data_IF_477049606406
#
_entry.id   IF_477049606406
#
_cell.length_a   1.000
_cell.length_b   1.000
_cell.length_c   1.000
_cell.angle_alpha   90.00
_cell.angle_beta   90.00
_cell.angle_gamma   90.00
#
_symmetry.space_group_name_H-M   'P 1'
#
loop_
_entity.id
_entity.type
_entity.pdbx_description
1 polymer ?
#
# COMPACT_ATOMS: atom_id res chain seq x y z
N UNK A 1 10.74 48.39 18.14
CA UNK A 1 11.00 47.71 16.94
C UNK A 1 12.41 46.49 17.44
N UNK A 2 12.18 45.34 18.40
CA UNK A 2 13.53 44.83 18.22
C UNK A 2 13.72 43.45 19.37
N UNK A 3 12.33 43.11 19.77
CA UNK A 3 12.80 42.31 20.91
C UNK A 3 11.72 40.85 20.51
N UNK A 4 10.48 41.42 19.95
CA UNK A 4 9.21 40.46 20.04
C UNK A 4 9.83 39.38 17.99
N UNK A 5 10.55 40.54 16.94
CA UNK A 5 10.78 39.21 16.05
C UNK A 5 11.97 38.98 15.82
N UNK A 6 12.79 39.09 16.86
CA UNK A 6 13.74 38.60 17.73
C UNK A 6 14.18 37.25 18.21
N UNK A 7 12.56 37.13 18.55
CA UNK A 7 11.36 35.75 19.32
C UNK A 7 10.93 34.43 18.64
N UNK A 8 10.26 35.28 17.44
CA UNK A 8 9.40 34.95 16.45
C UNK A 8 10.91 33.62 15.71
N UNK A 9 11.71 34.56 14.84
CA UNK A 9 12.63 33.90 14.34
C UNK A 9 13.41 32.86 14.90
N UNK A 10 13.63 32.82 16.01
CA UNK A 10 14.65 32.17 17.25
C UNK A 10 13.90 30.62 17.42
N UNK A 11 12.00 31.00 17.25
CA UNK A 11 11.04 29.76 17.42
C UNK A 11 11.40 28.78 16.07
N UNK A 12 10.95 29.91 15.06
CA UNK A 12 10.79 29.04 14.22
C UNK A 12 12.31 28.09 12.98
N UNK A 13 13.72 28.90 14.03
CA UNK A 13 15.20 28.41 13.90
C UNK A 13 14.85 27.06 14.73
N UNK A 14 14.18 27.36 16.20
CA UNK A 14 14.15 25.74 16.69
C UNK A 14 13.24 24.69 16.44
N UNK A 15 12.15 25.01 15.82
CA UNK A 15 11.21 24.21 14.76
C UNK A 15 11.46 23.53 13.80
N UNK A 16 12.55 24.87 12.88
CA UNK A 16 13.23 23.95 11.48
C UNK A 16 14.36 22.71 12.26
N UNK A 17 14.73 23.11 13.29
CA UNK A 17 15.92 22.51 13.49
C UNK A 17 15.25 20.98 13.91
N UNK A 18 14.12 20.97 14.73
CA UNK A 18 13.31 19.99 14.80
C UNK A 18 12.83 19.01 13.58
N UNK A 19 12.20 19.69 12.40
CA UNK A 19 12.14 18.92 11.51
C UNK A 19 13.36 18.46 10.56
N UNK A 20 14.89 19.12 10.85
CA UNK A 20 15.69 18.38 9.96
C UNK A 20 15.75 16.61 11.06
N UNK A 21 16.23 17.38 12.16
CA UNK A 21 16.37 15.96 12.88
C UNK A 21 15.40 14.85 12.94
N UNK A 22 14.07 15.18 12.75
CA UNK A 22 13.05 14.00 12.15
C UNK A 22 13.73 13.92 10.96
N UNK A 23 13.77 14.69 9.92
CA UNK A 23 14.10 13.88 8.56
C UNK A 23 15.05 13.39 8.85
N UNK A 24 16.23 13.32 9.43
CA UNK A 24 17.68 12.65 9.84
C UNK A 24 17.08 11.29 10.36
N UNK A 25 16.33 11.18 11.13
CA UNK A 25 15.62 9.84 11.89
C UNK A 25 15.09 8.99 10.99
N UNK A 26 14.60 9.60 9.90
CA UNK A 26 13.88 9.10 8.78
C UNK A 26 14.74 8.31 7.71
N UNK A 27 15.72 9.23 7.66
CA UNK A 27 16.73 8.77 6.17
C UNK A 27 17.73 7.46 7.19
N UNK A 28 18.06 7.71 8.54
CA UNK A 28 18.49 6.59 9.38
C UNK A 28 17.85 5.19 8.85
N UNK A 29 16.33 5.62 9.30
CA UNK A 29 14.93 3.92 9.17
C UNK A 29 15.28 3.27 7.71
N UNK A 30 15.32 4.44 6.90
CA UNK A 30 15.23 4.04 5.77
C UNK A 30 16.53 3.43 5.20
N UNK A 31 17.93 4.15 5.70
CA UNK A 31 19.23 3.46 5.36
C UNK A 31 18.98 2.26 6.07
N UNK A 32 18.69 2.25 7.01
CA UNK A 32 18.59 0.41 8.14
C UNK A 32 17.17 -0.33 7.65
N UNK A 33 16.61 0.00 6.44
CA UNK A 33 15.42 -0.73 6.06
C UNK A 33 16.21 -1.13 5.15
N UNK A 34 17.02 -0.64 3.87
CA UNK A 34 17.79 -0.60 2.43
C UNK A 34 18.68 -2.00 3.09
N UNK A 35 19.54 -1.68 3.79
CA UNK A 35 20.69 -2.70 4.67
C UNK A 35 19.93 -3.96 4.67
N UNK A 36 18.69 -4.23 5.44
CA UNK A 36 18.05 -5.14 5.83
C UNK A 36 17.37 -5.92 4.83
N UNK A 37 16.60 -5.24 4.03
CA UNK A 37 16.03 -5.79 2.56
C UNK A 37 17.24 -6.71 1.93
N UNK A 38 18.58 -5.57 2.02
CA UNK A 38 19.29 -6.27 1.07
C UNK A 38 19.91 -7.53 1.58
N UNK A 39 20.22 -7.59 3.18
CA UNK A 39 20.38 -8.95 3.35
C UNK A 39 19.42 -9.50 3.19
N UNK A 40 18.15 -9.84 2.94
CA UNK A 40 17.05 -10.23 3.13
C UNK A 40 17.24 -11.00 1.46
N UNK A 41 16.91 -10.09 0.72
CA UNK A 41 17.25 -10.70 -0.62
C UNK A 41 18.54 -11.47 -1.22
N UNK A 42 19.64 -11.12 -0.35
CA UNK A 42 20.78 -11.56 -0.31
C UNK A 42 21.06 -13.19 0.00
N UNK A 43 20.14 -13.47 1.59
CA UNK A 43 19.69 -14.58 2.19
C UNK A 43 18.65 -15.48 1.50
N UNK A 44 17.52 -14.59 0.57
CA UNK A 44 16.77 -15.59 -0.14
C UNK A 44 17.83 -15.87 -1.72
N UNK A 45 18.28 -15.22 -1.90
CA UNK A 45 19.34 -15.91 -3.74
C UNK A 45 20.43 -16.66 -3.21
N UNK A 46 21.07 -17.06 -2.01
CA UNK A 46 21.62 -17.82 -1.37
C UNK A 46 20.69 -19.39 -1.04
N UNK A 47 19.52 -18.80 -0.24
CA UNK A 47 18.23 -20.08 -0.38
C UNK A 47 17.95 -20.67 -1.45
N UNK A 48 18.00 -19.52 -2.56
CA UNK A 48 17.42 -20.28 -3.74
C UNK A 48 18.48 -21.06 -4.76
N UNK A 49 20.09 -20.44 -4.93
CA UNK A 49 20.55 -21.47 -5.11
C UNK A 49 21.33 -22.56 -4.53
N UNK A 50 20.94 -22.90 -3.28
CA UNK A 50 21.48 -23.61 -2.67
C UNK A 50 20.51 -25.03 -2.89
N UNK A 51 18.72 -24.61 -3.20
CA UNK A 51 17.74 -25.30 -4.16
C UNK A 51 17.73 -25.82 -5.32
N UNK A 52 18.51 -24.69 -6.05
CA UNK A 52 18.81 -25.35 -7.48
C UNK A 52 19.87 -26.26 -7.74
N UNK A 53 21.15 -26.30 -6.83
CA UNK A 53 21.81 -27.11 -6.92
C UNK A 53 21.73 -28.38 -6.23
N UNK A 54 20.96 -28.61 -5.26
CA UNK A 54 19.69 -29.94 -4.98
C UNK A 54 19.28 -30.46 -5.77
N UNK A 55 18.62 -29.54 -6.91
CA UNK A 55 17.72 -29.83 -7.97
C UNK A 55 18.42 -30.08 -8.97
N UNK A 56 19.75 -30.22 -9.23
CA UNK A 56 20.68 -30.27 -10.17
C UNK A 56 21.11 -31.39 -9.58
N UNK A 57 21.46 -31.98 -8.57
CA UNK A 57 22.43 -32.94 -8.42
C UNK A 57 24.17 -33.26 -8.32
N UNK A 58 24.46 -31.87 -8.19
CA UNK A 58 26.08 -31.53 -8.42
C UNK A 58 26.28 -31.70 -6.37
N UNK A 59 27.17 -32.66 -6.23
CA UNK A 59 28.10 -32.80 -5.06
C UNK A 59 29.13 -31.37 -5.06
N UNK A 60 29.29 -30.23 -4.14
CA UNK A 60 30.50 -29.48 -4.51
C UNK A 60 31.55 -29.62 -4.79
N UNK A 61 31.94 -29.39 -5.98
CA UNK A 61 33.33 -29.85 -6.17
C UNK A 61 34.18 -28.28 -5.82
N UNK A 62 34.68 -27.76 -5.12
CA UNK A 62 35.35 -26.40 -4.48
C UNK A 62 35.63 -25.69 -6.26
N UNK A 63 35.14 -24.68 -6.16
CA UNK A 63 35.51 -24.06 -7.69
C UNK A 63 35.41 -22.55 -6.59
N UNK A 64 36.53 -22.12 -7.73
CA UNK A 64 37.24 -20.60 -6.59
C UNK A 64 36.40 -19.63 -6.55
N UNK A 65 36.92 -19.38 -5.54
CA UNK A 65 36.05 -17.36 -5.34
C UNK A 65 36.38 -16.66 -6.25
N UNK A 66 36.58 -16.53 -7.47
CA UNK A 66 36.04 -15.71 -8.66
C UNK A 66 34.98 -15.27 -9.09
N UNK A 67 33.78 -16.69 -8.60
CA UNK A 67 32.18 -16.32 -9.06
C UNK A 67 31.89 -15.26 -8.06
N UNK A 68 31.84 -15.67 -6.78
CA UNK A 68 31.14 -14.54 -5.57
C UNK A 68 31.40 -12.57 -5.67
N UNK A 69 32.16 -12.92 -6.88
CA UNK A 69 32.52 -10.85 -7.00
C UNK A 69 31.48 -10.46 -8.22
N UNK A 70 31.08 -11.65 -9.06
CA UNK A 70 29.94 -11.26 -10.10
C UNK A 70 28.27 -11.48 -9.61
N UNK A 71 28.23 -11.68 -8.39
CA UNK A 71 26.62 -11.66 -7.65
C UNK A 71 26.14 -10.46 -7.37
N UNK A 72 27.21 -9.18 -7.26
CA UNK A 72 26.30 -8.01 -7.11
C UNK A 72 26.77 -7.22 -8.53
N UNK A 73 26.00 -7.68 -9.53
CA UNK A 73 25.92 -7.21 -10.95
C UNK A 73 24.42 -7.82 -11.27
N UNK A 74 23.61 -7.56 -11.11
CA UNK A 74 22.21 -7.06 -12.10
C UNK A 74 21.80 -7.83 -13.18
N UNK A 75 21.68 -9.09 -13.53
CA UNK A 75 22.14 -9.77 -14.49
C UNK A 75 21.18 -9.11 -15.72
N UNK A 76 21.67 -9.07 -16.99
CA UNK A 76 20.95 -8.33 -18.02
C UNK A 76 19.34 -9.02 -17.93
N UNK A 77 18.98 -10.14 -17.24
CA UNK A 77 17.90 -10.83 -17.40
C UNK A 77 17.07 -10.42 -16.51
N UNK A 78 17.31 -10.25 -14.99
CA UNK A 78 17.09 -9.20 -13.86
C UNK A 78 16.45 -8.15 -14.60
N UNK A 79 16.88 -7.18 -15.27
CA UNK A 79 17.13 -5.62 -15.65
C UNK A 79 15.65 -6.18 -16.54
N UNK A 80 15.44 -7.19 -17.41
CA UNK A 80 14.60 -7.39 -18.14
C UNK A 80 13.42 -8.03 -17.43
N UNK A 81 13.60 -8.21 -16.63
CA UNK A 81 12.54 -8.74 -15.96
C UNK A 81 11.53 -7.49 -15.32
N UNK A 82 12.79 -7.37 -14.34
CA UNK A 82 11.92 -5.79 -13.53
C UNK A 82 11.03 -4.90 -14.78
N UNK A 83 12.48 -4.41 -15.41
CA UNK A 83 11.38 -3.71 -16.74
C UNK A 83 10.27 -4.53 -16.96
N UNK A 84 10.06 -5.30 -17.24
CA UNK A 84 8.29 -6.29 -17.61
C UNK A 84 7.29 -6.17 -16.30
N UNK A 85 7.92 -6.33 -15.11
CA UNK A 85 7.20 -6.19 -13.92
C UNK A 85 6.57 -4.66 -13.50
N UNK A 86 7.49 -4.02 -13.96
CA UNK A 86 7.29 -2.42 -14.06
C UNK A 86 6.17 -1.50 -15.44
N UNK A 87 6.33 -2.56 -16.49
CA UNK A 87 5.47 -2.51 -17.51
C UNK A 87 4.45 -2.76 -16.81
N UNK A 88 3.91 -4.01 -16.44
CA UNK A 88 2.71 -4.56 -16.23
C UNK A 88 2.24 -3.50 -14.99
N UNK A 89 2.61 -3.08 -14.20
CA UNK A 89 2.09 -1.92 -12.89
C UNK A 89 1.63 -0.67 -13.73
N UNK A 90 2.70 -0.71 -15.11
CA UNK A 90 1.99 0.97 -15.39
C UNK A 90 0.96 0.21 -16.09
N UNK A 91 0.56 -0.38 -16.87
CA UNK A 91 -0.68 -1.07 -17.74
C UNK A 91 -2.19 -1.49 -16.47
N UNK A 92 -1.47 -1.52 -15.62
CA UNK A 92 -2.52 -1.70 -14.32
C UNK A 92 -2.86 -0.27 -14.03
N UNK A 93 -1.93 0.67 -13.29
CA UNK A 93 -2.36 1.85 -13.41
C UNK A 93 -2.79 2.74 -14.41
N UNK A 94 -2.78 2.60 -15.98
CA UNK A 94 -3.14 3.04 -17.07
C UNK A 94 -4.77 2.28 -16.78
N UNK A 95 -5.24 1.21 -16.44
CA UNK A 95 -6.58 0.56 -16.67
C UNK A 95 -7.47 1.34 -15.56
N UNK A 96 -6.59 1.88 -14.04
CA UNK A 96 -6.83 2.07 -13.34
C UNK A 96 -7.46 3.39 -13.49
N UNK A 97 -6.64 4.07 -14.36
CA UNK A 97 -6.83 5.48 -15.26
C UNK A 97 -8.28 5.77 -15.37
N UNK A 98 -8.13 5.04 -16.89
CA UNK A 98 -9.27 4.62 -17.54
C UNK A 98 -10.38 4.98 -16.70
N UNK A 99 -10.73 3.32 -16.23
CA UNK A 99 -11.79 3.29 -15.19
C UNK A 99 -12.46 4.64 -14.33
N UNK A 100 -11.75 4.71 -13.54
CA UNK A 100 -11.41 6.06 -13.11
C UNK A 100 -11.94 7.40 -13.27
N UNK A 101 -11.57 7.80 -15.19
CA UNK A 101 -12.57 8.59 -15.58
C UNK A 101 -13.85 7.91 -16.66
N UNK A 102 -13.82 6.85 -16.83
CA UNK A 102 -15.02 6.46 -16.74
C UNK A 102 -15.89 6.56 -15.92
N UNK A 103 -15.97 6.51 -14.60
CA UNK A 103 -17.03 6.38 -13.69
C UNK A 103 -16.52 8.25 -13.10
N UNK A 104 -15.91 8.89 -13.56
CA UNK A 104 -16.46 10.33 -13.04
C UNK A 104 -17.41 11.03 -14.02
N UNK A 105 -17.51 10.25 -15.41
CA UNK A 105 -18.59 10.37 -16.09
C UNK A 105 -20.33 10.25 -15.96
N UNK A 106 -20.17 9.28 -14.88
CA UNK A 106 -20.94 8.59 -14.12
C UNK A 106 -21.70 9.43 -12.95
N UNK A 107 -23.56 10.18 -13.04
CA UNK A 107 -23.86 11.02 -12.50
C UNK A 107 -25.00 11.05 -11.88
N UNK A 108 -25.87 10.03 -12.96
CA UNK A 108 -27.24 9.27 -12.61
C UNK A 108 -26.94 7.72 -11.84
N UNK A 109 -28.50 8.15 -11.18
CA UNK A 109 -28.67 6.65 -9.77
C UNK A 109 -27.94 5.55 -10.43
N UNK A 110 -28.57 5.06 -11.86
CA UNK A 110 -28.78 3.67 -12.06
C UNK A 110 -27.56 4.00 -13.02
N UNK A 111 -26.53 4.75 -13.16
CA UNK A 111 -25.21 4.72 -13.72
C UNK A 111 -24.33 3.11 -13.35
N UNK A 112 -23.76 2.45 -13.69
CA UNK A 112 -23.11 1.37 -13.44
C UNK A 112 -21.72 1.83 -13.26
N UNK A 113 -21.12 1.67 -12.04
CA UNK A 113 -20.07 1.55 -11.79
C UNK A 113 -18.73 0.52 -12.85
N UNK A 114 -17.93 1.08 -12.85
CA UNK A 114 -16.39 0.37 -13.13
C UNK A 114 -15.56 -0.12 -12.39
N UNK A 115 -15.85 -1.57 -11.80
CA UNK A 115 -14.57 -1.63 -10.60
C UNK A 115 -13.38 -1.48 -11.15
N UNK A 116 -12.49 -0.74 -9.98
CA UNK A 116 -11.41 -0.52 -10.41
C UNK A 116 -10.29 -1.99 -9.89
N UNK A 117 -9.18 -2.20 -10.69
CA UNK A 117 -8.05 -2.45 -9.42
C UNK A 117 -7.61 -2.53 -8.14
N UNK A 118 -7.66 -3.24 -7.31
CA UNK A 118 -6.61 -2.73 -6.57
C UNK A 118 -5.02 -2.48 -6.34
N UNK A 119 -4.13 -1.68 -5.29
CA UNK A 119 -3.09 -2.00 -5.65
C UNK A 119 -2.14 -3.61 -6.22
N UNK A 120 -2.81 -4.19 -5.09
CA UNK A 120 -1.97 -5.43 -5.75
C UNK A 120 -3.03 -6.09 -7.06
N UNK A 121 -3.18 -5.66 -8.06
CA UNK A 121 -4.11 -5.83 -8.95
C UNK A 121 -5.59 -6.45 -9.38
N UNK A 122 -5.70 -6.92 -8.01
CA UNK A 122 -7.31 -7.17 -7.64
C UNK A 122 -8.41 -6.78 -8.17
N UNK A 123 -9.36 -7.32 -8.87
CA UNK A 123 -10.11 -6.43 -9.87
C UNK A 123 -11.65 -7.33 -8.89
N UNK A 124 -12.49 -6.43 -7.74
CA UNK A 124 -13.70 -7.36 -7.50
C UNK A 124 -14.49 -7.29 -8.66
N UNK A 125 -15.35 -8.25 -8.52
CA UNK A 125 -16.09 -8.79 -9.46
C UNK A 125 -17.92 -8.40 -9.23
N UNK A 126 -18.60 -8.39 -9.30
CA UNK A 126 -20.08 -7.90 -9.54
C UNK A 126 -20.81 -9.12 -8.61
N UNK A 127 -19.99 -10.16 -8.71
CA UNK A 127 -20.57 -11.77 -8.31
C UNK A 127 -20.45 -11.65 -6.72
N UNK A 128 -18.97 -11.11 -5.73
CA UNK A 128 -18.43 -11.18 -4.79
C UNK A 128 -18.73 -10.69 -3.53
N UNK A 129 -20.48 -9.73 -3.79
CA UNK A 129 -21.70 -8.49 -3.13
C UNK A 129 -20.52 -7.59 -2.53
N UNK A 130 -19.23 -7.40 -2.95
CA UNK A 130 -18.52 -6.70 -2.06
C UNK A 130 -18.58 -4.95 -3.19
N UNK A 131 -18.99 -5.23 -4.30
CA UNK A 131 -18.90 -3.85 -5.38
C UNK A 131 -20.49 -3.56 -5.64
N UNK A 132 -21.01 -2.29 -5.33
CA UNK A 132 -22.14 -1.71 -6.10
C UNK A 132 -21.88 -1.73 -7.58
N UNK A 133 -22.77 -1.60 -8.33
CA UNK A 133 -23.03 -1.79 -9.75
C UNK A 133 -23.69 -0.78 -9.68
N UNK A 134 -24.15 0.00 -9.36
CA UNK A 134 -25.21 1.57 -9.65
C UNK A 134 -24.34 2.62 -8.54
N UNK A 135 -24.27 3.54 -9.24
CA UNK A 135 -24.02 5.05 -8.35
C UNK A 135 -25.01 5.23 -7.20
N UNK A 136 -26.40 4.67 -7.27
CA UNK A 136 -27.61 4.75 -6.37
C UNK A 136 -27.07 3.57 -5.31
N UNK A 137 -26.78 2.43 -5.79
CA UNK A 137 -26.61 1.41 -4.22
C UNK A 137 -24.62 2.00 -3.81
N UNK A 138 -24.21 2.27 -4.34
CA UNK A 138 -23.04 3.08 -4.12
C UNK A 138 -23.44 3.91 -2.65
N UNK A 139 -24.23 4.96 -2.95
CA UNK A 139 -24.38 6.38 -2.87
C UNK A 139 -25.20 5.50 -0.96
N UNK A 140 -25.67 4.71 -1.33
CA UNK A 140 -26.64 3.44 -0.12
C UNK A 140 -26.14 2.47 0.51
N UNK A 141 -24.74 2.46 0.20
CA UNK A 141 -23.72 1.19 0.84
C UNK A 141 -24.04 1.84 2.19
N UNK A 142 -24.40 0.64 3.12
CA UNK A 142 -23.92 -0.04 4.31
C UNK A 142 -22.68 0.81 4.99
N UNK A 143 -22.01 0.67 6.17
CA UNK A 143 -21.34 1.23 6.76
C UNK A 143 -20.13 -0.31 6.87
N UNK A 144 -20.71 -1.48 7.13
CA UNK A 144 -20.21 -2.69 6.67
C UNK A 144 -19.32 -2.71 5.43
N UNK A 145 -20.30 -2.73 4.34
CA UNK A 145 -19.73 -3.16 2.83
C UNK A 145 -18.42 -1.83 2.96
N UNK A 146 -19.20 -0.43 3.52
CA UNK A 146 -18.02 0.34 3.19
C UNK A 146 -16.46 0.29 3.81
N UNK A 147 -16.86 -0.11 5.09
CA UNK A 147 -15.51 -0.92 5.31
C UNK A 147 -15.11 -1.66 4.90
N UNK A 148 -15.60 -2.72 4.11
CA UNK A 148 -14.87 -3.86 3.71
C UNK A 148 -14.20 -3.34 2.32
N UNK A 149 -14.91 -2.60 1.81
CA UNK A 149 -14.55 -1.98 -0.35
C UNK A 149 -13.21 -1.21 0.58
N UNK A 150 -13.41 -0.66 1.39
CA UNK A 150 -12.16 0.50 1.83
C UNK A 150 -11.14 -0.01 2.28
N UNK A 151 -10.97 -1.37 2.96
CA UNK A 151 -9.91 -2.24 3.55
C UNK A 151 -9.23 -2.95 2.41
N UNK A 152 -10.42 -3.28 0.97
CA UNK A 152 -9.89 -3.89 -0.01
C UNK A 152 -9.10 -3.35 -1.21
N UNK A 153 -9.60 -1.75 -1.06
CA UNK A 153 -8.34 -0.36 -2.34
C UNK A 153 -7.52 -0.22 -0.76
N UNK A 154 -7.41 -0.88 0.25
CA UNK A 154 -6.64 0.25 1.05
C UNK A 154 -6.76 1.41 1.29
N UNK A 155 -7.90 1.99 1.28
CA UNK A 155 -8.10 3.40 1.56
C UNK A 155 -7.97 4.09 3.11
N UNK A 156 -8.16 3.35 3.86
CA UNK A 156 -8.61 3.14 5.58
C UNK A 156 -6.94 3.55 5.70
N UNK A 157 -6.73 4.11 7.14
CA UNK A 157 -5.56 4.07 7.55
C UNK A 157 -5.59 2.79 8.52
N UNK A 158 -4.05 2.37 8.44
CA UNK A 158 -4.16 1.33 8.98
C UNK A 158 -4.02 1.04 10.34
N UNK A 159 -5.08 0.36 10.84
CA UNK A 159 -5.86 -0.10 12.16
C UNK A 159 -4.47 -0.47 13.04
N UNK A 160 -4.62 0.37 14.83
CA UNK A 160 -3.68 -0.03 15.19
C UNK A 160 -2.95 -1.25 15.27
N UNK A 161 -4.17 -2.62 15.10
CA UNK A 161 -4.09 -3.90 14.76
C UNK A 161 -2.99 -4.20 13.68
N UNK A 162 -3.35 -3.29 12.67
CA UNK A 162 -2.51 -3.63 11.46
C UNK A 162 -0.88 -2.90 11.23
N UNK A 163 -1.23 -1.83 12.11
CA UNK A 163 0.22 -1.31 12.21
C UNK A 163 1.21 -2.30 13.30
N UNK A 164 0.53 -2.85 14.30
CA UNK A 164 1.18 -3.68 15.54
C UNK A 164 1.59 -5.34 14.52
N UNK A 165 0.88 -5.49 13.40
CA UNK A 165 0.93 -6.79 13.04
C UNK A 165 2.07 -6.16 11.81
N UNK A 166 2.25 -5.24 11.18
CA UNK A 166 3.07 -4.68 10.53
C UNK A 166 4.61 -4.81 10.89
N UNK A 167 4.37 -4.18 12.42
CA UNK A 167 6.10 -3.85 12.95
C UNK A 167 6.13 -5.29 13.52
N UNK A 168 5.76 -6.29 13.87
CA UNK A 168 5.67 -7.68 14.24
C UNK A 168 6.13 -8.30 12.98
N UNK A 169 5.95 -8.08 11.42
CA UNK A 169 6.05 -8.67 10.53
C UNK A 169 7.98 -7.74 10.12
N UNK A 170 7.88 -6.68 10.52
CA UNK A 170 9.06 -5.68 10.24
C UNK A 170 9.87 -6.64 11.17
N UNK A 171 10.12 -6.58 12.31
CA UNK A 171 10.12 -7.31 13.70
C UNK A 171 10.79 -9.42 13.18
N UNK A 172 10.49 -9.55 12.44
CA UNK A 172 10.08 -10.58 11.52
C UNK A 172 10.29 -11.95 12.66
N UNK A 173 8.77 -12.11 13.01
CA UNK A 173 7.92 -12.50 13.86
C UNK A 173 6.66 -13.53 12.83
N UNK A 174 6.69 -12.90 12.21
CA UNK A 174 5.49 -13.60 11.30
C UNK A 174 6.06 -13.45 9.73
N UNK A 175 5.70 -14.60 9.14
CA UNK A 175 6.40 -14.76 7.57
C UNK A 175 5.09 -14.25 6.20
N UNK A 176 4.15 -13.86 6.85
CA UNK A 176 3.21 -13.76 5.96
C UNK A 176 2.41 -12.48 6.17
N UNK A 177 2.50 -10.77 5.51
CA UNK A 177 1.99 -10.02 5.54
C UNK A 177 0.28 -10.12 4.60
N UNK A 178 -0.55 -11.27 4.32
CA UNK A 178 -1.30 -11.37 4.01
C UNK A 178 -2.29 -10.34 4.56
N UNK A 179 -2.87 -9.38 4.29
CA UNK A 179 -4.08 -9.08 4.80
C UNK A 179 -5.34 -9.46 5.65
N UNK A 180 -4.90 -10.42 6.83
CA UNK A 180 -5.88 -11.17 7.06
C UNK A 180 -7.56 -10.60 7.08
N UNK A 181 -8.03 -11.50 6.39
CA UNK A 181 -9.51 -11.42 6.52
C UNK A 181 -10.18 -11.07 7.34
N UNK A 182 -10.63 -10.31 8.18
CA UNK A 182 -11.05 -9.78 8.98
C UNK A 182 -12.14 -10.90 9.32
N UNK A 183 -12.49 -11.26 10.58
CA UNK A 183 -13.97 -11.85 10.28
C UNK A 183 -14.84 -10.67 10.33
N UNK A 184 -16.69 -10.93 10.01
CA UNK A 184 -17.13 -10.05 10.13
C UNK A 184 -17.65 -9.35 11.42
N UNK A 185 -17.34 -9.83 12.29
CA UNK A 185 -17.54 -9.41 13.90
C UNK A 185 -16.65 -8.66 13.97
N UNK A 186 -15.13 -9.16 13.64
CA UNK A 186 -14.45 -7.91 13.57
C UNK A 186 -14.28 -6.59 13.06
N UNK A 187 -14.96 -6.99 11.77
CA UNK A 187 -15.27 -5.76 11.12
C UNK A 187 -16.12 -4.63 12.13
N UNK A 188 -17.35 -5.63 12.16
CA UNK A 188 -18.32 -4.94 13.20
C UNK A 188 -17.95 -3.79 14.88
N UNK A 189 -16.94 -4.75 15.01
CA UNK A 189 -15.77 -3.81 16.29
C UNK A 189 -15.22 -3.18 15.92
N UNK A 190 -14.31 -3.07 14.94
CA UNK A 190 -13.49 -1.75 13.98
C UNK A 190 -14.61 -0.53 14.11
N UNK A 191 -16.04 -0.69 13.16
CA UNK A 191 -16.93 0.76 12.74
C UNK A 191 -17.11 0.67 14.42
N UNK A 192 -17.38 -0.10 15.24
CA UNK A 192 -18.20 0.48 16.04
C UNK A 192 -17.20 1.39 16.99
N UNK A 193 -15.70 1.69 16.83
CA UNK A 193 -14.97 2.35 17.51
C UNK A 193 -14.54 3.88 16.22
N UNK A 194 -15.02 3.72 14.98
CA UNK A 194 -14.67 4.33 13.74
C UNK A 194 -15.98 5.65 13.98
N UNK A 195 -15.60 7.04 14.72
CA UNK A 195 -16.55 8.12 14.74
C UNK A 195 -17.34 8.38 13.48
N UNK A 196 -18.56 8.66 13.47
CA UNK A 196 -19.28 9.13 12.18
C UNK A 196 -18.58 9.69 11.16
N UNK A 197 -17.70 10.57 11.49
CA UNK A 197 -17.27 11.84 10.43
C UNK A 197 -15.87 10.84 10.24
N UNK A 198 -15.20 10.08 10.44
CA UNK A 198 -14.16 8.83 10.07
C UNK A 198 -14.58 7.97 9.10
N UNK A 199 -15.92 7.81 8.97
CA UNK A 199 -16.93 6.95 7.73
C UNK A 199 -17.37 7.95 6.72
N UNK A 200 -17.68 8.74 7.01
CA UNK A 200 -17.63 9.92 5.98
C UNK A 200 -16.50 9.82 5.33
N UNK A 201 -15.30 10.30 5.72
CA UNK A 201 -13.87 10.28 5.23
C UNK A 201 -13.43 9.39 4.44
N UNK A 202 -13.77 8.08 5.13
CA UNK A 202 -13.58 6.54 4.70
C UNK A 202 -14.34 6.78 3.17
N UNK A 203 -15.69 7.21 3.42
CA UNK A 203 -16.61 7.25 1.97
C UNK A 203 -16.07 8.14 0.57
N UNK A 204 -15.87 9.60 1.50
CA UNK A 204 -15.09 10.57 0.52
C UNK A 204 -13.69 9.48 -0.17
N UNK A 205 -12.83 9.14 0.98
CA UNK A 205 -11.66 8.75 -0.25
C UNK A 205 -12.09 7.41 -1.22
N UNK A 206 -12.73 6.60 -0.69
CA UNK A 206 -13.16 5.69 -1.45
C UNK A 206 -14.08 5.98 -3.09
N UNK A 207 -15.18 6.84 -2.67
CA UNK A 207 -15.43 7.49 -3.87
C UNK A 207 -14.54 8.48 -4.96
N UNK A 208 -13.42 8.54 -4.56
CA UNK A 208 -12.27 9.51 -4.89
C UNK A 208 -11.34 8.41 -5.65
N UNK A 209 -10.91 7.08 -5.35
CA UNK A 209 -10.74 5.99 -5.34
C UNK A 209 -11.07 5.66 -6.43
N UNK A 210 -12.44 5.45 -7.03
CA UNK A 210 -13.05 5.02 -7.57
C UNK A 210 -13.60 6.04 -8.91
N UNK A 211 -13.25 7.48 -8.66
CA UNK A 211 -13.69 8.69 -9.42
C UNK A 211 -15.07 8.87 -9.46
N UNK A 212 -15.57 7.94 -8.49
CA UNK A 212 -17.31 8.44 -8.30
C UNK A 212 -17.16 10.20 -7.95
N UNK A 213 -18.37 10.51 -8.52
CA UNK A 213 -18.38 11.82 -7.92
C UNK A 213 -19.36 12.37 -6.46
N UNK A 214 -19.85 10.74 -6.25
CA UNK A 214 -20.98 10.99 -5.24
C UNK A 214 -19.87 11.10 -3.81
N UNK A 215 -20.50 12.15 -2.90
CA UNK A 215 -19.80 12.88 -1.83
C UNK A 215 -20.52 12.78 -0.24
N UNK A 216 -20.02 12.41 0.49
CA UNK A 216 -20.97 12.55 2.27
C UNK A 216 -19.97 13.16 2.69
N UNK A 217 -20.96 14.56 3.71
CA UNK A 217 -20.41 15.48 4.44
C UNK A 217 -19.95 16.68 3.48
N UNK A 218 -19.62 17.83 4.72
CA UNK A 218 -19.11 19.35 4.31
C UNK A 218 -17.83 19.36 3.47
N UNK A 219 -17.06 18.36 3.62
CA UNK A 219 -15.43 18.00 3.41
C UNK A 219 -15.29 17.45 1.78
N UNK A 220 -16.30 18.72 0.96
CA UNK A 220 -16.50 17.98 -0.68
C UNK A 220 -14.94 18.87 -1.52
N UNK A 221 -13.88 18.38 -1.32
CA UNK A 221 -12.96 18.56 -2.36
C UNK A 221 -12.37 17.68 -3.00
#
# INVERSE_FOLDING_TARGET
>A
MSTTEEQALKKEVDDLKKQVAALQEIVQKQSLLISKTGENVMAMQVKNQGKEMEKMGITPARSSSADLINADIATNDDLVQLVGELQGQLDTIEERSIRRVVNSTKTKDDDVLAPLPNPDGDTPTFSDDLFPKTIGEFKAIDDFKLYRMAKFYEVLQPSMKQQEAFEDFMDGKAENFYSADLTDDEINAEIKKLSKDELEDAFNDLARYLGAVARRGESTW
#
